data_IF_465663055147
#
_entry.id   IF_465663055147
#
_cell.length_a   1.000
_cell.length_b   1.000
_cell.length_c   1.000
_cell.angle_alpha   90.00
_cell.angle_beta   90.00
_cell.angle_gamma   90.00
#
_symmetry.space_group_name_H-M   'P 1'
#
loop_
_entity.id
_entity.type
_entity.pdbx_description
1 polymer ?
#
# COMPACT_ATOMS: atom_id res chain seq x y z
N UNK A 1 9.99 -10.97 -5.21
CA UNK A 1 8.72 -10.69 -3.88
C UNK A 1 7.19 -10.30 -4.27
N UNK A 2 6.16 -10.98 -3.72
CA UNK A 2 5.03 -10.61 -3.77
C UNK A 2 4.25 -10.09 -2.83
N UNK A 3 3.64 -9.13 -2.80
CA UNK A 3 2.75 -8.27 -1.62
C UNK A 3 1.08 -8.10 -2.06
N UNK A 4 0.79 -8.91 -1.44
CA UNK A 4 -0.54 -8.76 -1.06
C UNK A 4 -1.77 -8.13 -0.17
N UNK A 5 -2.65 -7.56 -0.32
CA UNK A 5 -3.70 -7.00 0.70
C UNK A 5 -4.88 -7.69 1.09
N UNK A 6 -6.04 -7.91 1.99
CA UNK A 6 -6.98 -7.99 2.31
C UNK A 6 -7.62 -6.97 2.58
N UNK A 7 -8.82 -6.92 1.54
CA UNK A 7 -9.95 -5.49 2.00
C UNK A 7 -10.35 -5.94 3.02
N UNK A 8 -11.38 -5.12 3.67
CA UNK A 8 -11.92 -5.10 5.07
C UNK A 8 -12.91 -3.37 4.64
N UNK A 9 -14.58 -4.12 4.87
CA UNK A 9 -14.90 -3.06 5.32
C UNK A 9 -15.49 -2.13 6.53
N UNK A 10 -15.87 -0.98 5.93
CA UNK A 10 -16.06 -0.79 7.70
C UNK A 10 -17.48 0.51 7.34
N UNK A 11 -18.77 0.75 7.88
CA UNK A 11 -19.30 1.52 7.87
C UNK A 11 -18.55 3.14 7.70
N UNK A 12 -19.28 3.69 7.38
CA UNK A 12 -19.12 5.17 7.31
C UNK A 12 -19.91 5.91 8.57
N UNK A 13 -18.92 6.97 8.99
CA UNK A 13 -19.09 7.84 9.98
C UNK A 13 -20.24 8.80 9.76
N UNK A 14 -21.43 9.23 10.67
CA UNK A 14 -22.47 10.03 10.16
C UNK A 14 -21.95 11.03 9.60
N UNK A 15 -22.58 11.34 8.42
CA UNK A 15 -22.53 13.13 7.91
C UNK A 15 -21.11 12.53 6.53
N UNK A 16 -20.69 11.70 6.53
CA UNK A 16 -19.72 11.26 6.12
C UNK A 16 -20.52 10.80 3.70
N UNK A 17 -20.15 11.72 2.92
CA UNK A 17 -19.83 11.63 1.82
C UNK A 17 -19.56 10.26 1.07
N UNK A 18 -19.11 9.49 1.71
CA UNK A 18 -18.74 7.85 1.46
C UNK A 18 -19.74 7.11 1.81
N UNK A 19 -20.15 5.95 1.34
CA UNK A 19 -21.20 5.09 1.61
C UNK A 19 -20.61 4.10 2.23
N UNK A 20 -19.47 3.56 2.06
CA UNK A 20 -18.57 2.33 2.92
C UNK A 20 -16.61 3.27 2.36
N UNK A 21 -16.59 3.02 3.82
CA UNK A 21 -14.94 2.59 3.95
C UNK A 21 -14.31 1.10 3.80
N UNK A 22 -13.14 1.30 3.11
CA UNK A 22 -12.47 0.37 2.75
C UNK A 22 -10.90 0.12 3.46
N UNK A 23 -10.39 -0.30 4.01
CA UNK A 23 -9.07 -0.47 4.91
C UNK A 23 -8.53 -2.03 4.25
N UNK A 24 -6.95 -2.21 4.71
CA UNK A 24 -6.81 -3.46 4.80
C UNK A 24 -6.54 -4.34 6.27
N UNK A 25 -7.24 -5.19 6.32
CA UNK A 25 -7.28 -5.78 7.29
C UNK A 25 -5.68 -7.16 7.49
N UNK A 26 -5.32 -7.73 6.72
CA UNK A 26 -4.39 -8.08 6.65
C UNK A 26 -2.98 -8.37 5.43
N UNK A 27 -2.10 -7.93 5.25
CA UNK A 27 -0.99 -7.86 4.61
C UNK A 27 -0.14 -9.02 4.19
N UNK A 28 0.07 -9.89 3.35
CA UNK A 28 0.93 -10.90 3.24
C UNK A 28 1.60 -10.49 2.00
N UNK A 29 3.39 -10.91 2.37
CA UNK A 29 4.41 -10.84 1.85
C UNK A 29 5.22 -11.87 1.78
N UNK A 30 5.36 -12.84 0.32
CA UNK A 30 5.71 -13.75 0.27
C UNK A 30 7.24 -13.44 -0.85
N UNK A 31 8.12 -13.97 -0.01
CA UNK A 31 9.22 -14.45 -0.93
C UNK A 31 9.93 -15.58 -1.12
N UNK A 32 9.50 -15.69 -2.75
CA UNK A 32 9.96 -17.00 -3.49
C UNK A 32 11.47 -17.79 -3.59
N UNK A 33 12.31 -16.81 -3.21
CA UNK A 33 14.01 -17.11 -3.89
C UNK A 33 15.16 -16.77 -2.66
N UNK A 34 15.90 -17.02 -2.30
CA UNK A 34 16.35 -18.18 -2.44
C UNK A 34 15.48 -19.48 -1.57
N UNK A 35 14.89 -19.46 -0.99
CA UNK A 35 13.64 -20.65 0.18
C UNK A 35 12.21 -19.84 0.20
N UNK A 36 11.13 -20.42 -0.47
CA UNK A 36 10.31 -19.91 0.17
C UNK A 36 10.02 -19.65 1.80
N UNK A 37 9.37 -18.38 1.30
CA UNK A 37 9.22 -17.29 3.27
C UNK A 37 7.77 -16.79 2.83
N UNK A 38 6.63 -16.76 4.07
CA UNK A 38 5.72 -16.06 3.86
C UNK A 38 5.33 -15.20 5.17
N UNK A 39 5.24 -13.81 5.02
CA UNK A 39 4.53 -13.16 5.83
C UNK A 39 3.34 -12.50 6.19
N UNK A 40 2.59 -12.61 7.18
CA UNK A 40 1.32 -12.56 7.34
C UNK A 40 1.44 -11.14 8.21
N UNK A 41 0.61 -10.28 7.98
CA UNK A 41 0.49 -8.93 9.12
C UNK A 41 -1.05 -8.79 8.89
N UNK A 42 -1.44 -8.54 10.21
CA UNK A 42 -2.60 -8.19 11.30
C UNK A 42 -2.34 -7.00 11.95
N UNK A 43 -3.25 -6.47 12.58
CA UNK A 43 -3.70 -5.74 13.21
C UNK A 43 -2.59 -6.07 14.58
N UNK A 44 -3.13 -7.66 14.89
CA UNK A 44 -3.08 -8.04 16.54
C UNK A 44 -1.60 -9.22 16.35
N UNK A 45 -1.58 -9.48 15.31
CA UNK A 45 0.21 -10.21 14.78
C UNK A 45 0.54 -10.54 13.61
N UNK A 46 1.86 -11.04 14.13
CA UNK A 46 2.65 -11.32 12.67
C UNK A 46 2.56 -12.98 12.67
N UNK A 47 2.88 -13.32 11.41
CA UNK A 47 3.20 -14.31 11.32
C UNK A 47 4.44 -14.74 10.49
N UNK A 48 5.36 -15.32 10.96
CA UNK A 48 6.95 -15.36 9.95
C UNK A 48 6.58 -16.84 9.54
N UNK A 49 6.58 -17.39 8.59
CA UNK A 49 6.50 -19.05 8.05
C UNK A 49 7.39 -19.23 7.11
N UNK A 50 8.89 -19.93 7.18
CA UNK A 50 9.74 -19.92 6.55
C UNK A 50 10.96 -21.42 6.84
N UNK A 51 11.75 -21.14 7.45
CA UNK A 51 12.90 -22.39 8.34
C UNK A 51 11.58 -22.98 9.22
N UNK A 52 10.86 -21.77 10.45
CA UNK A 52 10.35 -21.88 11.73
C UNK A 52 9.30 -21.50 11.67
N UNK A 53 8.31 -21.45 12.24
CA UNK A 53 6.47 -21.01 12.08
C UNK A 53 6.50 -20.13 13.71
N UNK A 54 6.84 -18.93 13.15
CA UNK A 54 6.91 -17.84 14.34
C UNK A 54 5.66 -17.04 14.15
N UNK A 55 4.89 -17.04 15.95
CA UNK A 55 3.60 -15.87 15.51
C UNK A 55 4.62 -14.50 16.85
N UNK A 56 4.32 -13.36 16.39
CA UNK A 56 4.70 -12.62 17.22
C UNK A 56 3.41 -11.62 17.31
N UNK A 57 3.12 -11.00 18.42
CA UNK A 57 1.82 -10.04 18.84
C UNK A 57 2.53 -8.47 18.34
N UNK A 58 1.86 -7.77 17.78
CA UNK A 58 1.82 -6.69 17.07
C UNK A 58 2.49 -5.40 18.67
N UNK A 59 1.50 -6.14 20.18
CA UNK A 59 1.73 -5.01 21.17
C UNK A 59 3.06 -5.08 21.64
N UNK A 60 3.76 -5.79 21.21
CA UNK A 60 5.55 -5.89 21.85
C UNK A 60 6.50 -5.65 20.99
N UNK A 61 7.65 -4.53 21.44
CA UNK A 61 8.93 -4.36 20.20
C UNK A 61 9.62 -5.64 20.47
N UNK A 62 10.00 -5.64 19.18
CA UNK A 62 11.06 -6.77 19.13
C UNK A 62 11.63 -7.07 17.66
N UNK A 63 12.36 -7.28 17.65
CA UNK A 63 12.71 -8.09 16.14
C UNK A 63 13.18 -9.64 16.13
N UNK A 64 12.79 -10.10 14.77
CA UNK A 64 13.68 -11.28 13.85
C UNK A 64 14.10 -11.66 12.92
N UNK A 65 15.07 -11.99 13.09
CA UNK A 65 16.16 -11.99 11.85
C UNK A 65 16.06 -13.95 10.94
N UNK A 66 15.67 -13.95 10.18
CA UNK A 66 15.29 -15.45 9.52
C UNK A 66 16.25 -15.36 7.98
N UNK A 67 17.55 -15.95 7.95
CA UNK A 67 18.45 -15.62 7.01
C UNK A 67 18.51 -14.27 6.14
N UNK A 68 17.29 -14.49 4.67
CA UNK A 68 17.13 -13.32 3.84
C UNK A 68 15.99 -11.81 4.39
N UNK A 69 15.43 -12.59 5.35
CA UNK A 69 14.35 -11.72 5.78
C UNK A 69 14.73 -11.51 7.07
N UNK A 70 14.35 -10.15 8.01
CA UNK A 70 13.92 -9.31 8.98
C UNK A 70 13.09 -8.43 9.37
N UNK A 71 12.01 -9.16 10.31
CA UNK A 71 10.64 -8.19 10.77
C UNK A 71 11.07 -7.93 11.91
N UNK A 72 10.59 -6.30 12.06
CA UNK A 72 11.16 -5.53 13.20
C UNK A 72 9.37 -5.42 13.59
N UNK A 73 8.89 -5.38 14.88
CA UNK A 73 7.53 -4.61 15.20
C UNK A 73 8.49 -3.59 16.50
N UNK A 74 7.61 -2.40 16.31
CA UNK A 74 7.07 -1.71 17.35
C UNK A 74 6.21 -1.62 17.35
N UNK A 75 5.63 -2.00 18.89
CA UNK A 75 4.87 -1.99 19.60
C UNK A 75 3.44 -1.30 19.10
N UNK A 76 2.28 -1.30 19.01
CA UNK A 76 1.14 -0.68 18.59
C UNK A 76 1.64 0.51 17.67
N UNK A 77 2.19 0.28 16.64
CA UNK A 77 2.73 1.37 15.74
C UNK A 77 3.25 0.90 14.24
N UNK A 78 4.17 0.13 14.36
CA UNK A 78 4.04 -0.49 12.77
C UNK A 78 4.99 -1.65 12.98
N UNK A 79 4.96 -2.50 11.81
CA UNK A 79 6.00 -3.62 11.42
C UNK A 79 6.43 -3.43 10.03
N UNK A 80 8.12 -3.51 10.49
CA UNK A 80 9.27 -3.40 9.07
C UNK A 80 9.18 -4.56 8.98
N UNK A 81 9.45 -4.63 7.73
CA UNK A 81 9.81 -6.03 6.79
C UNK A 81 10.58 -5.64 5.61
N UNK A 82 11.57 -6.41 6.30
CA UNK A 82 13.52 -6.22 5.24
C UNK A 82 13.09 -7.13 4.29
N UNK A 83 13.18 -7.74 3.01
CA UNK A 83 14.31 -8.60 2.19
C UNK A 83 15.66 -8.24 1.83
N UNK A 84 16.23 -9.00 1.74
CA UNK A 84 17.60 -8.82 1.42
C UNK A 84 18.75 -7.60 1.95
N UNK A 85 18.22 -6.88 2.21
CA UNK A 85 18.61 -5.37 2.92
C UNK A 85 18.43 -4.58 2.52
N UNK A 86 18.31 -4.50 1.01
CA UNK A 86 17.91 -3.63 0.67
C UNK A 86 16.37 -3.62 -0.84
N UNK A 87 15.27 -3.88 0.04
CA UNK A 87 14.00 -4.05 -0.12
C UNK A 87 13.37 -3.93 1.30
N UNK A 88 12.53 -2.73 1.47
CA UNK A 88 12.39 -2.40 2.69
C UNK A 88 10.47 -2.04 2.46
N UNK A 89 9.75 -2.96 3.61
CA UNK A 89 8.18 -3.03 3.51
C UNK A 89 7.92 -2.01 5.09
N UNK A 90 7.15 -0.84 4.96
CA UNK A 90 6.07 -0.28 6.71
C UNK A 90 5.19 -1.02 6.54
N UNK A 91 4.60 -1.33 7.13
CA UNK A 91 3.16 -1.68 7.28
C UNK A 91 2.67 -1.01 8.81
N UNK A 92 1.87 -0.37 8.70
CA UNK A 92 1.31 0.61 9.72
C UNK A 92 0.10 -0.30 10.55
N UNK A 93 0.25 -0.29 12.21
CA UNK A 93 -1.07 -0.64 12.73
C UNK A 93 -2.05 0.47 12.96
N UNK A 94 -3.09 0.47 12.54
CA UNK A 94 -4.16 1.21 12.93
C UNK A 94 -5.06 0.64 14.07
N UNK A 95 -4.88 0.62 15.50
CA UNK A 95 -5.71 -0.03 17.02
C UNK A 95 -6.60 0.80 17.33
N UNK A 96 -7.50 0.78 17.16
CA UNK A 96 -8.51 1.77 17.95
C UNK A 96 -8.75 0.90 19.77
N UNK A 97 -8.50 1.79 20.74
CA UNK A 97 -8.98 1.53 22.12
C UNK A 97 -10.04 1.33 22.32
N UNK A 98 -11.01 2.04 21.88
CA UNK A 98 -12.57 2.37 21.69
C UNK A 98 -13.08 2.60 20.67
N UNK A 99 -13.42 1.60 19.74
CA UNK A 99 -13.25 2.26 18.51
C UNK A 99 -15.38 2.35 18.38
N UNK A 100 -15.49 3.21 17.72
CA UNK A 100 -17.29 3.89 17.49
C UNK A 100 -17.18 2.04 16.30
N UNK A 101 -18.30 2.52 15.73
CA UNK A 101 -19.25 1.11 15.23
C UNK A 101 -18.65 1.60 13.39
N UNK A 102 -18.07 2.58 12.86
CA UNK A 102 -17.72 2.94 11.92
C UNK A 102 -15.78 2.66 11.93
N UNK A 103 -15.44 2.09 13.34
CA UNK A 103 -13.95 2.21 13.42
C UNK A 103 -13.80 0.81 13.32
N UNK A 104 -12.20 -0.02 12.70
CA UNK A 104 -12.11 -1.52 12.23
C UNK A 104 -10.47 -0.66 12.77
N UNK A 105 -9.97 -1.58 13.35
CA UNK A 105 -8.46 -1.71 13.36
C UNK A 105 -7.72 -2.19 11.71
N UNK A 106 -7.27 -1.57 11.45
CA UNK A 106 -6.45 -1.64 9.81
C UNK A 106 -5.13 -1.62 9.71
N UNK A 107 -4.60 -1.81 8.74
CA UNK A 107 -2.87 -1.70 8.36
C UNK A 107 -3.08 -0.68 7.41
N UNK A 108 -1.82 0.16 7.51
CA UNK A 108 -1.21 1.00 6.56
C UNK A 108 0.01 0.34 5.54
N UNK A 109 0.01 0.48 4.41
CA UNK A 109 1.27 0.09 3.65
C UNK A 109 1.96 0.84 2.77
N UNK A 110 3.38 0.98 2.74
CA UNK A 110 4.39 1.38 2.17
C UNK A 110 5.83 0.74 1.82
N UNK A 111 6.34 1.08 0.36
CA UNK A 111 7.54 0.96 0.08
C UNK A 111 8.72 2.01 0.62
N UNK A 112 9.11 1.29 1.58
CA UNK A 112 10.30 2.22 2.49
C UNK A 112 11.48 2.59 1.27
N UNK A 113 11.94 1.01 0.99
CA UNK A 113 13.57 1.09 0.18
C UNK A 113 12.56 0.17 -0.65
N UNK A 114 13.01 0.29 -1.83
CA UNK A 114 12.56 -0.26 -3.27
C UNK A 114 13.87 -0.65 -4.15
N UNK A 115 15.07 -0.40 -3.56
CA UNK A 115 16.26 -0.21 -4.35
C UNK A 115 16.78 -1.74 -5.16
N UNK A 116 16.18 -3.01 -4.07
CA UNK A 116 16.72 -4.27 -4.76
C UNK A 116 15.35 -4.92 -5.37
N UNK A 117 13.93 -4.27 -5.95
CA UNK A 117 13.24 -4.49 -6.96
C UNK A 117 13.71 -4.15 -8.31
N UNK A 118 13.51 -5.09 -9.07
CA UNK A 118 13.82 -5.23 -10.39
C UNK A 118 12.53 -3.97 -10.87
N UNK A 119 13.33 -3.51 -12.10
CA UNK A 119 12.88 -2.89 -13.15
C UNK A 119 11.23 -3.07 -14.07
N UNK A 120 11.19 -4.40 -13.44
CA UNK A 120 10.03 -5.35 -13.86
C UNK A 120 8.60 -5.54 -12.38
N UNK A 121 9.02 -4.58 -11.63
CA UNK A 121 8.24 -4.94 -10.27
C UNK A 121 7.28 -4.21 -10.94
N UNK A 122 5.92 -4.66 -10.65
CA UNK A 122 4.74 -4.18 -11.25
C UNK A 122 3.77 -4.51 -9.76
N UNK A 123 1.98 -4.15 -10.08
CA UNK A 123 1.68 -4.75 -9.57
C UNK A 123 0.53 -3.38 -9.32
N UNK A 124 -0.35 -2.62 -8.48
CA UNK A 124 -1.46 -1.59 -7.92
C UNK A 124 -0.33 -0.47 -7.45
N UNK A 125 0.56 -1.13 -6.93
CA UNK A 125 1.68 0.17 -6.14
C UNK A 125 2.80 0.21 -6.86
N UNK A 126 3.56 -1.45 -7.35
CA UNK A 126 5.03 -1.94 -7.75
C UNK A 126 4.76 -0.69 -9.84
N UNK A 127 4.28 -0.72 -10.06
CA UNK A 127 3.68 0.13 -11.42
C UNK A 127 4.26 1.22 -11.46
N UNK A 128 3.98 2.33 -10.26
CA UNK A 128 5.05 3.51 -10.06
C UNK A 128 6.41 4.02 -9.57
N UNK A 129 6.71 3.22 -9.48
CA UNK A 129 8.30 2.75 -9.11
C UNK A 129 9.61 2.86 -9.48
N UNK A 130 9.35 3.31 -11.01
CA UNK A 130 9.92 3.06 -12.32
C UNK A 130 9.29 3.89 -13.08
N UNK A 131 8.47 4.86 -13.22
CA UNK A 131 7.63 5.80 -14.07
C UNK A 131 7.63 7.17 -13.67
N UNK A 132 7.87 8.05 -14.30
CA UNK A 132 8.00 9.52 -14.22
C UNK A 132 6.48 10.25 -14.09
N UNK A 133 6.71 10.53 -12.91
CA UNK A 133 4.98 11.46 -12.38
C UNK A 133 5.57 12.53 -12.50
N UNK A 134 4.96 13.21 -13.00
CA UNK A 134 4.66 15.12 -13.87
C UNK A 134 3.59 15.38 -13.05
N UNK A 135 3.52 16.83 -12.71
CA UNK A 135 2.38 17.62 -12.74
C UNK A 135 2.15 18.60 -13.84
N UNK A 136 1.13 18.45 -14.56
CA UNK A 136 1.07 19.50 -15.79
C UNK A 136 -0.21 20.61 -15.52
N UNK A 137 -0.29 21.58 -15.58
CA UNK A 137 -1.38 22.63 -15.72
C UNK A 137 -1.44 22.83 -17.44
N UNK A 138 -3.34 23.24 -17.41
CA UNK A 138 -3.64 23.60 -18.40
C UNK A 138 -4.13 24.73 -18.25
N UNK A 139 -3.51 26.18 -19.20
CA UNK A 139 -4.03 27.45 -19.04
C UNK A 139 -5.50 27.60 -18.79
N UNK A 140 -6.14 28.08 -18.33
CA UNK A 140 -7.77 28.61 -18.28
C UNK A 140 -7.92 28.68 -19.81
N UNK A 141 -8.93 28.72 -20.55
CA UNK A 141 -9.43 28.87 -21.93
C UNK A 141 -10.71 29.42 -21.25
N UNK A 142 -10.85 30.41 -21.83
CA UNK A 142 -12.06 31.51 -21.28
C UNK A 142 -12.25 31.46 -19.97
N UNK A 143 -13.59 31.65 -19.46
CA UNK A 143 -14.35 31.36 -18.14
C UNK A 143 -13.82 30.50 -17.43
N UNK A 144 -13.21 29.57 -17.72
CA UNK A 144 -13.03 28.00 -17.13
C UNK A 144 -11.71 28.52 -16.02
N UNK A 145 -11.95 27.85 -14.82
CA UNK A 145 -10.17 28.05 -14.37
C UNK A 145 -9.41 26.93 -14.39
N UNK A 146 -8.09 26.79 -14.56
CA UNK A 146 -7.29 26.71 -14.63
C UNK A 146 -7.38 24.88 -14.21
N UNK A 147 -6.86 24.21 -15.02
CA UNK A 147 -7.03 22.53 -14.40
C UNK A 147 -5.64 22.11 -14.46
N UNK A 148 -5.42 21.67 -13.47
CA UNK A 148 -4.31 20.58 -12.81
C UNK A 148 -4.38 19.35 -12.88
N UNK A 149 -3.33 18.77 -13.84
CA UNK A 149 -3.73 17.10 -13.86
C UNK A 149 -1.85 16.33 -13.53
N UNK A 150 -2.23 15.35 -12.83
CA UNK A 150 -1.32 14.23 -12.52
C UNK A 150 -1.01 13.43 -14.04
N UNK A 151 -0.01 13.39 -14.55
CA UNK A 151 0.41 12.61 -15.50
C UNK A 151 1.14 11.38 -14.99
N UNK A 152 1.21 10.17 -15.08
CA UNK A 152 1.94 8.91 -15.31
C UNK A 152 2.24 7.82 -16.29
N UNK A 153 3.24 7.84 -17.63
CA UNK A 153 2.85 7.73 -18.49
C UNK A 153 2.09 8.66 -19.57
N UNK A 154 1.49 7.89 -19.80
CA UNK A 154 0.34 8.51 -20.79
C UNK A 154 -0.88 8.85 -20.53
N UNK A 155 -1.25 8.33 -19.25
CA UNK A 155 -1.98 8.36 -18.56
C UNK A 155 -2.34 10.25 -17.47
N UNK A 156 -3.16 10.66 -17.50
CA UNK A 156 -3.34 11.67 -17.01
C UNK A 156 -5.05 11.92 -16.21
N UNK A 157 -5.03 12.30 -14.96
CA UNK A 157 -6.33 12.64 -14.09
C UNK A 157 -6.12 13.86 -13.34
N UNK A 158 -7.23 14.30 -13.24
CA UNK A 158 -7.42 15.60 -13.26
C UNK A 158 -7.19 15.78 -11.10
N UNK A 159 -6.01 16.67 -10.67
CA UNK A 159 -6.29 16.73 -9.56
C UNK A 159 -6.15 18.43 -8.66
N UNK A 160 -6.57 18.32 -7.80
CA UNK A 160 -6.66 20.16 -7.05
C UNK A 160 -5.27 19.77 -5.78
N UNK A 161 -5.42 21.05 -5.17
CA UNK A 161 -3.97 21.06 -4.55
C UNK A 161 -5.06 21.21 -3.07
N UNK A 162 -4.85 20.16 -2.20
CA UNK A 162 -5.34 20.13 -0.59
C UNK A 162 -3.88 20.44 0.47
N UNK A 163 -4.56 20.49 1.25
CA UNK A 163 -3.69 20.51 2.77
C UNK A 163 -4.05 19.08 3.60
N UNK A 164 -2.98 18.16 3.72
CA UNK A 164 -3.94 17.16 4.79
C UNK A 164 -2.75 17.20 6.12
N UNK A 165 -3.48 17.02 6.90
CA UNK A 165 -2.71 16.37 8.36
C UNK A 165 -2.27 14.90 7.79
N UNK A 166 -0.83 14.49 8.26
CA UNK A 166 -0.25 13.07 8.01
C UNK A 166 -0.61 12.43 9.89
N UNK A 167 -0.88 11.00 9.08
CA UNK A 167 -1.04 9.98 10.23
C UNK A 167 -0.35 10.44 11.75
N UNK A 168 0.78 11.06 12.05
CA UNK A 168 1.75 11.31 13.07
C UNK A 168 1.09 12.46 13.61
N UNK A 169 0.05 13.32 12.83
CA UNK A 169 -1.06 14.71 13.49
C UNK A 169 -0.29 15.54 13.88
N UNK A 170 1.06 15.55 13.76
CA UNK A 170 2.40 16.25 14.37
C UNK A 170 2.46 17.33 13.03
N UNK A 171 1.74 17.12 11.38
CA UNK A 171 2.15 17.83 10.23
C UNK A 171 1.40 17.81 9.12
N UNK A 172 1.34 19.26 8.63
CA UNK A 172 0.45 19.07 7.18
C UNK A 172 1.19 18.96 5.89
N UNK A 173 0.70 18.35 5.19
CA UNK A 173 1.64 18.04 4.23
C UNK A 173 0.65 18.87 2.89
N UNK A 174 1.20 19.16 1.60
CA UNK A 174 0.30 19.58 0.66
C UNK A 174 0.37 18.70 -0.02
N UNK A 175 -0.79 18.08 -0.85
CA UNK A 175 -0.63 17.22 -1.63
C UNK A 175 -1.61 17.23 -2.71
N UNK A 176 -1.22 16.54 -4.00
CA UNK A 176 -2.03 16.43 -4.94
C UNK A 176 -3.81 15.41 -4.49
N UNK A 177 -4.45 15.84 -4.83
CA UNK A 177 -5.77 14.91 -4.22
C UNK A 177 -6.34 14.86 -5.72
N UNK A 178 -6.57 13.40 -6.10
CA UNK A 178 -7.20 12.83 -7.39
C UNK A 178 -8.38 12.75 -7.15
N UNK A 179 -9.60 13.48 -7.56
CA UNK A 179 -11.08 13.11 -7.67
C UNK A 179 -11.60 11.21 -8.10
N UNK A 180 -12.66 11.15 -7.61
CA UNK A 180 -13.29 9.82 -8.41
C UNK A 180 -12.31 8.22 -7.96
N UNK A 181 -11.56 8.39 -7.13
CA UNK A 181 -10.22 7.20 -6.65
C UNK A 181 -9.41 7.04 -7.80
N UNK A 182 -9.16 8.06 -8.31
CA UNK A 182 -8.31 8.20 -9.45
C UNK A 182 -8.27 7.63 -10.46
N UNK A 183 -9.74 7.45 -10.91
CA UNK A 183 -9.46 6.74 -12.31
C UNK A 183 -9.34 7.03 -13.51
N UNK A 184 -8.68 5.75 -13.82
CA UNK A 184 -7.73 6.05 -15.23
C UNK A 184 -5.95 6.27 -14.74
N UNK A 185 -6.18 6.32 -13.74
CA UNK A 185 -4.59 6.75 -12.79
C UNK A 185 -3.79 5.05 -13.35
N UNK A 186 -4.34 4.02 -12.85
CA UNK A 186 -3.79 2.86 -13.00
C UNK A 186 -3.52 2.12 -14.21
N UNK A 187 -3.13 1.31 -14.65
CA UNK A 187 -2.46 0.32 -15.54
C UNK A 187 -4.00 -0.38 -15.49
N UNK A 188 -4.44 -0.47 -16.46
CA UNK A 188 -6.07 -2.04 -16.54
C UNK A 188 -6.87 -1.24 -16.11
N UNK A 189 -7.50 -2.23 -14.96
CA UNK A 189 -8.62 -1.47 -13.89
C UNK A 189 -8.50 -2.34 -13.00
N UNK A 190 -9.43 -1.85 -11.63
CA UNK A 190 -8.94 -2.17 -10.16
C UNK A 190 -8.85 -4.41 -10.49
N UNK A 191 -9.84 -4.40 -10.75
CA UNK A 191 -10.48 -5.81 -11.27
C UNK A 191 -9.66 -6.72 -11.53
N UNK A 192 -8.12 -6.29 -12.14
CA UNK A 192 -6.75 -7.04 -12.70
C UNK A 192 -6.46 -7.45 -11.79
N UNK A 193 -6.20 -6.33 -10.70
CA UNK A 193 -5.31 -6.57 -9.35
C UNK A 193 -5.66 -7.07 -8.09
N UNK A 194 -6.96 -7.74 -8.79
CA UNK A 194 -7.53 -8.68 -7.43
C UNK A 194 -7.41 -10.21 -7.74
N UNK A 195 -6.47 -10.55 -6.48
CA UNK A 195 -6.49 -12.21 -6.46
C UNK A 195 -7.23 -12.86 -5.62
N UNK A 196 -7.25 -14.06 -5.97
CA UNK A 196 -8.37 -15.40 -5.70
C UNK A 196 -7.97 -15.41 -3.94
N UNK A 197 -6.40 -15.45 -3.36
CA UNK A 197 -5.80 -15.89 -2.06
C UNK A 197 -4.79 -15.09 -2.01
N UNK A 198 -4.01 -15.15 -0.61
CA UNK A 198 -3.40 -13.91 -0.16
C UNK A 198 -2.25 -14.59 -0.30
N UNK A 199 -1.65 -15.57 -0.40
CA UNK A 199 -0.61 -16.47 -0.80
C UNK A 199 -0.55 -16.62 -2.10
N UNK A 200 -1.37 -15.88 -3.04
CA UNK A 200 -1.02 -16.13 -4.29
C UNK A 200 0.24 -15.43 -5.00
N UNK A 201 1.14 -16.11 -5.27
CA UNK A 201 2.42 -15.49 -6.59
C UNK A 201 2.41 -15.65 -7.93
N UNK A 202 1.12 -15.96 -8.34
CA UNK A 202 0.99 -15.93 -9.82
C UNK A 202 1.01 -15.15 -10.82
N UNK A 203 1.82 -15.37 -12.01
CA UNK A 203 1.96 -14.64 -12.99
C UNK A 203 0.74 -13.79 -13.61
N UNK A 204 1.44 -12.46 -13.72
CA UNK A 204 0.31 -11.42 -14.32
C UNK A 204 0.17 -11.54 -15.79
N UNK A 205 -1.10 -11.54 -16.21
CA UNK A 205 -1.35 -11.92 -17.64
C UNK A 205 -0.82 -10.74 -18.59
N UNK A 206 -0.73 -9.85 -17.91
CA UNK A 206 -0.15 -8.26 -18.92
C UNK A 206 1.08 -8.16 -18.62
N UNK A 207 2.07 -8.89 -18.34
CA UNK A 207 3.67 -8.59 -18.32
C UNK A 207 4.47 -9.00 -19.43
N UNK A 208 3.97 -8.59 -20.74
CA UNK A 208 4.28 -7.85 -21.88
C UNK A 208 3.99 -6.74 -22.26
N UNK A 209 4.67 -6.00 -21.88
CA UNK A 209 4.98 -4.33 -23.10
C UNK A 209 5.71 -5.20 -24.00
N UNK A 210 5.00 -5.31 -25.13
CA UNK A 210 6.21 -5.37 -26.45
C UNK A 210 6.88 -4.59 -26.93
N UNK A 211 8.23 -4.24 -26.78
CA UNK A 211 9.06 -3.96 -26.74
C UNK A 211 8.80 -2.80 -28.59
#
# INVERSE_FOLDING_TARGET
VTVNGKLIGAPAPPGSHKQQRTYFSSIAIVVDHPRRAYIEVTPNKVILDGRDRIVLPCHTTMAVDSDMLSVAISGRSNVTVTVGGNISFVILLHQYKNPAPYQRDHLGFYIANSTGLSHRCHGLLGQFLNEEVGVAQLPAQGDSNPSVFLKVKDRSVPVVRKSRRIYSGKQNVDCWFARNNAEKLIDGHYEDYVMSHMFDTGEWPHGTNKV
#
